data_IF_889962242374
#
_entry.id   IF_889962242374
#
_cell.length_a   1.000
_cell.length_b   1.000
_cell.length_c   1.000
_cell.angle_alpha   90.00
_cell.angle_beta   90.00
_cell.angle_gamma   90.00
#
_symmetry.space_group_name_H-M   'P 1'
#
loop_
_entity.id
_entity.type
_entity.pdbx_description
1 polymer ?
#
# COMPACT_ATOMS: atom_id res chain seq x y z
N UNK A 1 -6.75 -10.02 14.95
CA UNK A 1 -7.79 -9.68 14.37
C UNK A 1 -7.19 -8.73 12.94
N UNK A 2 -7.72 -9.00 11.43
CA UNK A 2 -7.20 -8.51 10.53
C UNK A 2 -8.62 -7.83 9.52
N UNK A 3 -8.39 -6.91 9.23
CA UNK A 3 -8.93 -6.13 8.12
C UNK A 3 -8.62 -5.87 6.55
N UNK A 4 -9.06 -6.31 5.79
CA UNK A 4 -8.67 -6.12 4.53
C UNK A 4 -8.95 -4.42 4.01
N UNK A 5 -7.64 -3.69 3.18
CA UNK A 5 -8.07 -2.45 3.09
C UNK A 5 -7.54 -2.34 1.13
N UNK A 6 -8.27 -1.72 0.92
CA UNK A 6 -7.12 -1.15 -0.85
C UNK A 6 -6.11 -0.15 -0.71
N UNK A 7 -5.29 -0.09 -1.03
CA UNK A 7 -4.24 0.75 -1.17
C UNK A 7 -3.72 1.52 -2.63
N UNK A 8 -4.13 2.73 -2.70
CA UNK A 8 -3.55 2.78 -4.02
C UNK A 8 -1.82 3.61 -3.91
N UNK A 9 -1.41 3.00 -4.56
CA UNK A 9 0.13 3.44 -4.96
C UNK A 9 0.57 4.30 -6.11
N UNK A 10 1.54 5.47 -6.01
CA UNK A 10 1.80 6.00 -7.06
C UNK A 10 3.35 5.51 -7.18
N UNK A 11 3.69 4.94 -8.80
CA UNK A 11 5.30 5.27 -8.98
C UNK A 11 5.50 5.74 -9.96
N UNK A 12 6.81 6.08 -10.87
CA UNK A 12 7.36 6.46 -11.67
C UNK A 12 6.48 5.47 -13.08
N UNK A 13 6.32 4.70 -13.01
CA UNK A 13 5.23 3.74 -13.84
C UNK A 13 3.92 3.60 -13.66
N UNK A 14 3.56 4.85 -12.93
CA UNK A 14 2.05 5.05 -13.10
C UNK A 14 1.62 4.44 -11.20
N UNK A 15 -0.10 4.93 -11.68
CA UNK A 15 -0.85 4.24 -10.86
C UNK A 15 -1.34 2.81 -10.49
N UNK A 16 -0.93 2.33 -9.27
CA UNK A 16 -1.58 0.77 -8.82
C UNK A 16 -2.68 0.34 -7.75
N UNK A 17 -3.30 -0.62 -7.79
CA UNK A 17 -4.27 -0.42 -6.14
C UNK A 17 -3.78 -1.86 -5.79
N UNK A 18 -3.47 -2.07 -4.47
CA UNK A 18 -3.13 -3.05 -4.16
C UNK A 18 -4.09 -3.93 -2.84
N UNK A 19 -4.89 -5.06 -2.81
CA UNK A 19 -5.37 -5.64 -1.57
C UNK A 19 -4.40 -5.67 -0.50
N UNK A 20 -4.60 -5.43 0.45
CA UNK A 20 -3.92 -5.91 1.65
C UNK A 20 -4.26 -6.16 3.03
N UNK A 21 -4.52 -7.40 3.38
CA UNK A 21 -4.91 -7.36 4.89
C UNK A 21 -4.08 -7.34 6.15
N UNK A 22 -4.09 -6.12 7.26
CA UNK A 22 -3.39 -5.53 7.87
C UNK A 22 -4.29 -5.82 8.96
N UNK A 23 -3.39 -5.49 10.41
CA UNK A 23 -4.03 -5.79 11.41
C UNK A 23 -4.76 -5.05 11.56
N UNK A 24 -5.90 -4.84 12.60
CA UNK A 24 -7.19 -3.64 12.73
C UNK A 24 -6.36 -2.48 13.69
N UNK A 25 -5.10 -2.84 14.19
CA UNK A 25 -4.17 -2.11 14.74
C UNK A 25 -2.96 -1.29 14.48
N UNK A 26 -2.87 -1.69 12.85
CA UNK A 26 -2.29 -1.03 11.89
C UNK A 26 -2.21 0.04 11.14
N UNK A 27 -0.99 1.20 11.68
CA UNK A 27 -1.50 2.25 10.63
C UNK A 27 -1.30 2.55 9.52
N UNK A 28 -1.93 3.30 8.37
CA UNK A 28 -1.97 3.32 7.16
C UNK A 28 -0.83 3.01 5.98
N UNK A 29 0.22 3.82 7.01
CA UNK A 29 1.68 4.15 6.85
C UNK A 29 2.27 2.28 6.82
N UNK A 30 1.97 1.89 7.78
CA UNK A 30 2.45 0.28 7.25
C UNK A 30 1.44 -0.77 6.54
N UNK A 31 -0.02 -0.35 5.84
CA UNK A 31 -0.58 -0.48 4.72
C UNK A 31 0.11 -0.52 3.81
N UNK A 32 0.63 0.91 3.56
CA UNK A 32 0.88 1.57 2.32
C UNK A 32 2.19 0.43 1.67
N UNK A 33 2.98 0.88 3.55
CA UNK A 33 4.60 0.18 3.21
C UNK A 33 4.37 -1.54 2.75
N UNK A 34 3.19 -2.58 2.99
CA UNK A 34 2.81 -3.71 2.85
C UNK A 34 2.89 -3.85 1.57
N UNK A 35 1.91 -2.54 1.20
CA UNK A 35 1.34 -2.92 -0.36
C UNK A 35 2.37 -2.61 -1.47
N UNK A 36 3.59 -1.74 -0.97
CA UNK A 36 4.27 -1.30 -1.90
C UNK A 36 5.12 -2.68 -2.04
N UNK A 37 5.51 -2.89 -1.02
CA UNK A 37 6.28 -4.51 -0.75
C UNK A 37 5.52 -5.84 -1.94
N UNK A 38 3.94 -5.87 -1.79
CA UNK A 38 3.33 -6.79 -2.13
C UNK A 38 3.46 -6.67 -4.03
N UNK A 39 3.10 -5.06 -4.68
CA UNK A 39 3.75 -4.64 -5.71
C UNK A 39 5.03 -4.78 -6.68
N UNK A 40 5.78 -4.74 -5.44
CA UNK A 40 7.43 -4.83 -6.17
C UNK A 40 7.79 -3.70 -6.39
N UNK A 41 7.26 -2.68 -6.21
CA UNK A 41 7.92 -1.17 -5.92
C UNK A 41 8.53 -0.88 -4.86
N UNK A 42 10.05 -0.28 -5.72
CA UNK A 42 11.13 0.23 -5.34
C UNK A 42 10.57 1.29 -4.97
N UNK A 43 11.79 1.49 -2.93
CA UNK A 43 11.72 2.66 -2.57
C UNK A 43 12.31 4.03 -3.15
N UNK A 44 13.11 4.10 -3.97
CA UNK A 44 13.22 4.61 -5.09
C UNK A 44 11.89 5.04 -6.53
N UNK A 45 11.64 3.91 -6.57
CA UNK A 45 9.95 4.44 -7.08
C UNK A 45 8.88 4.82 -7.28
N UNK A 46 8.74 4.74 -5.73
CA UNK A 46 7.58 4.69 -4.78
C UNK A 46 7.12 6.66 -4.56
N UNK A 47 6.01 6.89 -5.51
CA UNK A 47 6.18 8.43 -4.71
C UNK A 47 5.11 8.96 -3.77
N UNK A 48 4.06 7.81 -3.59
CA UNK A 48 2.92 7.75 -2.61
C UNK A 48 2.44 7.07 -2.69
N UNK A 49 1.35 7.02 -1.53
CA UNK A 49 0.52 5.59 -1.02
C UNK A 49 -0.45 6.13 -0.17
N UNK A 50 -1.65 5.75 -0.30
CA UNK A 50 -3.01 5.76 0.50
C UNK A 50 -3.49 5.01 0.59
N UNK A 51 -4.36 4.93 2.16
CA UNK A 51 -5.75 3.48 1.58
C UNK A 51 -6.80 4.44 1.36
N UNK A 52 -7.54 3.50 0.41
CA UNK A 52 -8.49 4.54 0.09
C UNK A 52 -9.95 3.35 0.16
N UNK A 53 -9.99 2.37 0.75
CA UNK A 53 -11.17 1.48 1.36
C UNK A 53 -10.55 0.65 2.92
#
# INVERSE_FOLDING_TARGET
MTRRVEVELRSARGRVVEEVDVSVVATDAAAVDMARRQAGISTAEFETGRVIA
#
